data_IF_060741070523
#
_entry.id   IF_060741070523
#
_cell.length_a   1.000
_cell.length_b   1.000
_cell.length_c   1.000
_cell.angle_alpha   90.00
_cell.angle_beta   90.00
_cell.angle_gamma   90.00
#
_symmetry.space_group_name_H-M   'P 1'
#
loop_
_entity.id
_entity.type
_entity.pdbx_description
1 polymer ?
#
# COMPACT_ATOMS: atom_id res chain seq x y z
N UNK A 1 7.32 -22.46 7.13
CA UNK A 1 7.52 -21.45 6.16
C UNK A 1 8.18 -20.66 6.37
N UNK A 2 9.07 -20.16 5.69
CA UNK A 2 10.39 -19.07 5.80
C UNK A 2 10.49 -17.82 5.41
N UNK A 3 10.97 -16.90 6.19
CA UNK A 3 10.64 -15.57 5.92
C UNK A 3 10.18 -14.72 4.52
N UNK A 4 11.19 -16.04 3.61
CA UNK A 4 10.72 -15.39 2.21
C UNK A 4 9.70 -16.00 1.84
N UNK A 5 8.83 -17.22 1.82
CA UNK A 5 7.87 -17.59 1.25
C UNK A 5 6.11 -16.61 2.25
N UNK A 6 6.62 -16.15 3.27
CA UNK A 6 5.29 -14.97 4.09
C UNK A 6 4.99 -13.76 3.55
N UNK A 7 6.35 -13.05 3.13
CA UNK A 7 6.59 -12.01 2.28
C UNK A 7 6.38 -11.98 1.12
N UNK A 8 6.37 -12.97 0.09
CA UNK A 8 5.83 -12.88 -0.99
C UNK A 8 4.54 -13.68 -1.19
N UNK A 9 4.04 -14.76 -0.25
CA UNK A 9 2.41 -14.25 0.12
C UNK A 9 1.84 -12.79 0.47
N UNK A 10 2.58 -12.33 1.50
CA UNK A 10 1.82 -10.86 2.19
C UNK A 10 2.25 -9.91 0.78
N UNK A 11 3.22 -10.09 0.08
CA UNK A 11 3.14 -8.85 -1.00
C UNK A 11 1.88 -9.44 -2.50
N UNK A 12 2.18 -10.73 -2.57
CA UNK A 12 0.76 -10.91 -3.60
C UNK A 12 -0.25 -10.77 -3.38
N UNK A 13 -0.53 -11.21 -1.77
CA UNK A 13 -2.07 -10.64 -1.24
C UNK A 13 -2.24 -9.49 -1.21
N UNK A 14 -1.59 -8.32 -0.48
CA UNK A 14 -1.72 -6.69 -1.25
C UNK A 14 -1.51 -6.37 -2.80
N UNK A 15 -1.07 -6.65 -3.49
CA UNK A 15 -1.33 -6.51 -5.02
C UNK A 15 -2.65 -6.92 -5.31
N UNK A 16 -2.88 -8.39 -4.76
CA UNK A 16 -4.16 -8.47 -5.75
C UNK A 16 -4.99 -7.60 -5.12
N UNK A 17 -5.29 -7.30 -3.90
CA UNK A 17 -6.26 -6.63 -3.04
C UNK A 17 -6.37 -4.82 -4.18
N UNK A 18 -5.16 -4.63 -3.95
CA UNK A 18 -4.85 -3.32 -5.06
C UNK A 18 -5.62 -3.15 -6.27
N UNK A 19 -4.84 -4.71 -6.91
CA UNK A 19 -5.66 -4.46 -8.58
C UNK A 19 -7.32 -4.78 -8.50
N UNK A 20 -7.35 -5.63 -7.47
CA UNK A 20 -8.99 -5.61 -7.59
C UNK A 20 -9.90 -4.34 -7.30
N UNK A 21 -9.25 -3.64 -6.29
CA UNK A 21 -9.80 -2.24 -6.38
C UNK A 21 -9.74 -1.38 -7.42
N UNK A 22 -8.60 -1.36 -8.11
CA UNK A 22 -8.74 -0.77 -9.22
C UNK A 22 -9.71 -0.81 -10.14
N UNK A 23 -10.15 -2.42 -10.40
CA UNK A 23 -10.83 -3.00 -11.42
C UNK A 23 -12.54 -2.98 -10.82
N UNK A 24 -12.48 -2.98 -9.70
CA UNK A 24 -13.70 -2.16 -9.39
C UNK A 24 -14.23 -0.48 -9.52
N UNK A 25 -13.53 -0.25 -9.48
CA UNK A 25 -13.53 1.39 -9.37
C UNK A 25 -13.33 1.73 -10.70
N UNK A 26 -12.94 1.32 -11.87
CA UNK A 26 -12.84 1.38 -13.11
C UNK A 26 -13.84 1.02 -13.81
N UNK A 27 -14.52 0.20 -13.36
CA UNK A 27 -16.07 -0.65 -13.83
C UNK A 27 -17.27 0.29 -13.37
N UNK A 28 -16.89 0.96 -11.93
CA UNK A 28 -17.81 1.72 -11.47
C UNK A 28 -17.71 3.02 -12.20
N UNK A 29 -16.80 3.35 -12.72
CA UNK A 29 -16.10 4.86 -13.16
C UNK A 29 -17.38 4.56 -14.72
N UNK A 30 -17.73 3.73 -15.43
CA UNK A 30 -17.80 3.55 -16.80
C UNK A 30 -19.42 3.70 -16.55
N UNK A 31 -20.14 3.69 -15.50
CA UNK A 31 -21.65 3.74 -15.28
C UNK A 31 -21.95 5.35 -14.29
N UNK A 32 -20.77 6.00 -14.19
CA UNK A 32 -20.88 7.30 -13.44
C UNK A 32 -19.61 7.89 -12.64
N UNK A 33 -19.97 8.80 -12.11
CA UNK A 33 -18.87 9.34 -10.70
C UNK A 33 -18.45 7.95 -9.87
N UNK A 34 -17.23 8.23 -9.23
CA UNK A 34 -16.59 6.76 -8.52
C UNK A 34 -17.07 7.06 -7.10
N UNK A 35 -17.95 6.82 -6.58
CA UNK A 35 -18.27 6.53 -5.17
C UNK A 35 -17.34 7.04 -3.91
N UNK A 36 -18.01 7.43 -3.08
CA UNK A 36 -17.32 7.70 -1.96
C UNK A 36 -16.56 6.23 -1.61
N UNK A 37 -17.31 5.12 -1.36
CA UNK A 37 -16.95 3.85 -0.80
C UNK A 37 -15.86 3.13 -1.89
N UNK A 38 -15.81 3.31 -3.29
CA UNK A 38 -14.59 2.94 -4.07
C UNK A 38 -13.25 3.79 -3.97
N UNK A 39 -13.69 5.15 -3.29
CA UNK A 39 -12.35 5.82 -3.56
C UNK A 39 -11.77 5.34 -1.85
N UNK A 40 -12.47 4.96 -0.73
CA UNK A 40 -12.02 4.79 -0.05
C UNK A 40 -11.40 3.16 0.22
N UNK A 41 -12.06 2.63 -0.85
CA UNK A 41 -11.78 0.95 -1.07
C UNK A 41 -10.23 1.29 -1.85
N UNK A 42 -9.89 2.14 -2.60
CA UNK A 42 -8.77 2.02 -3.60
C UNK A 42 -7.80 2.56 -2.72
N UNK A 43 -8.11 3.67 -1.74
CA UNK A 43 -6.84 4.52 -1.08
C UNK A 43 -6.41 3.31 0.69
N UNK A 44 -7.28 2.81 0.78
CA UNK A 44 -7.04 1.25 1.72
C UNK A 44 -5.65 0.39 1.63
N UNK A 45 -6.17 0.22 0.37
CA UNK A 45 -5.71 -0.84 -0.52
C UNK A 45 -3.94 -0.51 -1.18
N UNK A 46 -4.45 0.97 -1.55
CA UNK A 46 -2.79 1.63 -1.78
C UNK A 46 -2.01 1.63 -0.18
N UNK A 47 -2.60 2.25 0.86
CA UNK A 47 -1.95 2.10 1.84
C UNK A 47 -1.51 0.68 2.64
N UNK A 48 -2.50 -0.03 2.20
CA UNK A 48 -1.65 -1.45 2.32
C UNK A 48 -0.77 -2.08 1.76
N UNK A 49 -0.51 -1.87 0.35
CA UNK A 49 0.25 -2.23 -0.39
C UNK A 49 1.70 -1.43 0.07
N UNK A 50 1.77 -0.31 0.55
CA UNK A 50 2.75 0.58 0.62
C UNK A 50 3.53 0.25 2.01
N UNK A 51 2.78 0.12 3.04
CA UNK A 51 2.76 -0.71 4.24
C UNK A 51 3.54 -2.13 4.40
N UNK A 52 3.02 -2.91 3.52
CA UNK A 52 3.59 -4.09 3.39
C UNK A 52 4.84 -4.44 2.39
N UNK A 53 4.87 -3.54 1.27
CA UNK A 53 6.06 -3.53 0.79
C UNK A 53 7.28 -2.76 1.26
N UNK A 54 6.94 -2.10 1.98
CA UNK A 54 8.11 -1.95 3.56
C UNK A 54 8.51 -2.72 4.52
N UNK A 55 7.42 -3.46 4.45
CA UNK A 55 8.13 -4.95 5.72
C UNK A 55 8.65 -5.71 5.15
N UNK A 56 7.89 -6.38 3.49
CA UNK A 56 8.86 -6.97 2.84
C UNK A 56 10.50 -6.59 3.05
N UNK A 57 10.37 -5.60 2.30
CA UNK A 57 11.96 -4.71 2.12
C UNK A 57 12.80 -4.76 2.99
N UNK A 58 12.21 -4.88 4.19
CA UNK A 58 13.30 -4.11 5.29
C UNK A 58 13.09 -5.36 5.97
N UNK A 59 12.62 -6.64 5.69
CA UNK A 59 12.43 -8.26 6.04
C UNK A 59 14.25 -8.96 5.51
N UNK A 60 13.67 -8.52 4.05
CA UNK A 60 14.69 -8.98 3.33
C UNK A 60 16.08 -8.33 3.20
N UNK A 61 16.06 -7.05 3.68
CA UNK A 61 17.32 -5.96 3.70
C UNK A 61 18.09 -6.99 5.25
N UNK A 62 17.41 -7.11 5.68
CA UNK A 62 17.85 -7.88 6.99
C UNK A 62 18.65 -9.62 7.08
N UNK A 63 17.91 -9.60 6.39
CA UNK A 63 18.30 -11.26 5.63
C UNK A 63 19.28 -11.37 4.72
N UNK A 64 19.50 -10.44 3.89
CA UNK A 64 21.16 -10.19 3.09
C UNK A 64 22.01 -9.62 3.67
N UNK A 65 22.04 -9.30 5.47
CA UNK A 65 23.27 -8.73 5.76
C UNK A 65 23.70 -7.88 5.57
N UNK A 66 25.25 -7.53 5.96
CA UNK A 66 26.28 -6.86 5.27
C UNK A 66 26.03 -6.56 4.00
N UNK A 67 25.94 -7.50 3.04
CA UNK A 67 25.70 -7.15 2.00
C UNK A 67 25.10 -6.22 0.93
N UNK A 68 23.69 -6.00 2.34
CA UNK A 68 22.62 -4.83 1.91
C UNK A 68 23.15 -3.39 1.26
N UNK A 69 23.97 -3.32 2.57
CA UNK A 69 24.38 -1.88 2.56
C UNK A 69 25.58 -1.30 1.49
N UNK A 70 25.59 -2.30 0.56
CA UNK A 70 26.76 -1.17 -0.46
C UNK A 70 25.56 -0.58 -1.34
N UNK A 71 26.12 0.13 -2.35
CA UNK A 71 25.76 0.53 -3.65
C UNK A 71 25.29 0.05 -4.48
N UNK A 72 25.92 -0.80 -4.85
CA UNK A 72 25.30 -2.06 -6.05
C UNK A 72 24.44 -3.32 -5.65
N UNK A 73 24.16 -3.08 -4.20
CA UNK A 73 22.93 -3.54 -4.29
C UNK A 73 21.48 -3.14 -4.40
N UNK A 74 20.67 -3.84 -5.09
CA UNK A 74 19.56 -3.51 -5.49
C UNK A 74 18.87 -3.14 -4.27
N UNK A 75 18.95 -3.93 -3.63
CA UNK A 75 17.80 -4.04 -1.93
C UNK A 75 18.15 -2.50 -1.26
N UNK A 76 19.48 -1.98 -0.96
CA UNK A 76 19.77 -0.67 -0.98
C UNK A 76 18.78 -0.13 -1.30
N UNK A 77 18.78 0.36 -3.05
CA UNK A 77 18.12 1.10 -3.99
C UNK A 77 16.68 0.84 -3.36
N UNK A 78 16.30 -0.52 -2.99
CA UNK A 78 14.73 -0.73 -2.93
C UNK A 78 13.84 -0.29 -1.58
N UNK A 79 14.95 0.22 -0.67
CA UNK A 79 14.93 -0.07 0.57
C UNK A 79 14.62 1.93 0.80
N UNK A 80 15.63 2.57 0.10
CA UNK A 80 15.32 4.05 -0.25
C UNK A 80 14.14 3.98 -0.70
N UNK A 81 13.79 3.58 -1.90
CA UNK A 81 12.93 3.96 -2.71
C UNK A 81 11.53 3.50 -1.95
N UNK A 82 11.29 2.57 -1.54
CA UNK A 82 10.01 2.40 -0.51
C UNK A 82 9.56 3.65 1.06
N UNK A 83 10.86 3.55 0.98
CA UNK A 83 10.88 4.43 2.66
C UNK A 83 10.22 6.05 1.92
N UNK A 84 11.05 6.38 0.77
CA UNK A 84 10.58 7.39 0.59
C UNK A 84 9.16 7.56 -0.15
N UNK A 85 8.69 6.86 -1.06
CA UNK A 85 7.60 6.83 -1.12
C UNK A 85 6.34 6.71 -0.42
N UNK A 86 6.39 5.81 1.07
CA UNK A 86 5.90 6.00 2.04
C UNK A 86 5.64 7.27 3.05
N UNK A 87 6.21 8.48 2.52
CA UNK A 87 6.38 9.36 3.19
C UNK A 87 5.12 10.64 2.39
N UNK A 88 4.48 10.04 0.96
CA UNK A 88 3.82 10.60 0.41
C UNK A 88 2.47 10.84 1.08
N UNK A 89 1.76 12.02 1.11
CA UNK A 89 0.58 12.44 2.06
C UNK A 89 -1.01 11.46 1.43
N UNK A 90 -0.85 10.79 0.38
CA UNK A 90 -1.81 9.85 0.07
C UNK A 90 -1.93 8.72 0.61
N UNK A 91 -0.73 8.30 1.14
CA UNK A 91 -0.37 6.75 1.34
C UNK A 91 -0.24 6.80 3.22
N UNK A 92 0.03 8.00 4.04
CA UNK A 92 -0.19 8.30 5.21
C UNK A 92 -1.18 7.87 6.25
N UNK A 93 -1.28 7.76 7.14
CA UNK A 93 -1.89 7.52 8.53
C UNK A 93 -3.18 8.24 8.80
N UNK A 94 -3.36 9.43 7.91
CA UNK A 94 -4.80 10.32 7.87
C UNK A 94 -5.93 9.66 7.01
N UNK A 95 -5.17 8.97 5.58
CA UNK A 95 -6.28 8.40 4.83
C UNK A 95 -6.78 7.23 5.52
N UNK A 96 -6.00 6.20 6.35
CA UNK A 96 -6.43 5.40 7.19
C UNK A 96 -7.80 5.84 8.04
N UNK A 97 -7.69 7.46 8.66
CA UNK A 97 -8.62 7.63 9.44
C UNK A 97 -9.67 8.33 8.79
N UNK A 98 -9.27 8.87 7.78
CA UNK A 98 -10.54 9.17 6.46
C UNK A 98 -11.41 7.84 6.59
N UNK A 99 -10.42 6.82 5.90
CA UNK A 99 -11.48 5.33 5.56
C UNK A 99 -12.17 4.87 6.30
N UNK A 100 -11.77 4.79 7.62
CA UNK A 100 -12.55 4.90 8.62
C UNK A 100 -13.52 5.40 9.40
N UNK A 101 -13.66 6.63 9.54
CA UNK A 101 -14.82 7.80 9.20
C UNK A 101 -15.81 7.49 8.10
N UNK A 102 -15.50 7.22 6.76
CA UNK A 102 -16.41 6.62 6.33
C UNK A 102 -17.50 5.18 6.36
N UNK A 103 -15.81 4.25 6.81
CA UNK A 103 -16.62 3.47 7.11
C UNK A 103 -17.64 3.40 8.16
N UNK A 104 -18.03 4.21 9.17
CA UNK A 104 -18.65 4.21 10.68
C UNK A 104 -19.74 5.03 10.13
N UNK A 105 -20.19 5.63 8.43
CA UNK A 105 -20.93 6.60 8.20
C UNK A 105 -20.93 8.05 8.78
N UNK A 106 -19.80 8.31 9.46
CA UNK A 106 -19.54 9.67 9.89
C UNK A 106 -19.34 10.95 9.14
N UNK A 107 -19.79 11.98 9.51
CA UNK A 107 -19.19 13.12 8.50
C UNK A 107 -17.95 13.44 8.11
N UNK A 108 -17.51 13.44 6.43
CA UNK A 108 -16.62 13.57 6.58
C UNK A 108 -15.83 14.45 5.39
N UNK A 109 -15.53 15.44 5.55
CA UNK A 109 -14.95 15.61 4.20
C UNK A 109 -13.57 15.22 3.56
N UNK A 110 -14.10 14.57 2.68
CA UNK A 110 -13.33 13.51 1.87
C UNK A 110 -12.22 13.95 0.57
N UNK A 111 -11.48 15.03 0.90
CA UNK A 111 -10.72 15.50 0.25
C UNK A 111 -9.35 15.14 0.11
N UNK A 112 -9.28 13.82 0.80
CA UNK A 112 -8.04 13.28 0.82
C UNK A 112 -8.27 11.29 0.70
N UNK A 113 -9.61 11.02 0.19
CA UNK A 113 -9.79 9.95 -0.42
C UNK A 113 -9.78 10.20 -1.95
#
# INVERSE_FOLDING_TARGET
>A
MCIRDRSETALSAAKSLFYQRIAQAWDHAQLGPASLDDRRGLRTATVHLVNTSINVIDKMYSVMGGTSVYEDSCLQQHFRDVHVASQHMMVGEPVMELAGRVMLDLDTQALGL
#
